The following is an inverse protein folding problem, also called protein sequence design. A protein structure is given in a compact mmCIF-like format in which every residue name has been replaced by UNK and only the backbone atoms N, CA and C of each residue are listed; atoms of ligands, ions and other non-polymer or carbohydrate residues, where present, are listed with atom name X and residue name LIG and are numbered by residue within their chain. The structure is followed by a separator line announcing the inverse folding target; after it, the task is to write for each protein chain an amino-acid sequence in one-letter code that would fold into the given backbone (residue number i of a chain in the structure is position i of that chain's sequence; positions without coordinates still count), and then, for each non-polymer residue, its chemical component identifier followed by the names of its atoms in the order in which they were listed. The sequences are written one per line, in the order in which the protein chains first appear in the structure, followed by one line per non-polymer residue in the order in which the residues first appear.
data_IF_084280718611
#
_entry.id   IF_084280718611
#
_cell.length_a   1.000
_cell.length_b   1.000
_cell.length_c   1.000
_cell.angle_alpha   90.00
_cell.angle_beta   90.00
_cell.angle_gamma   90.00
#
_symmetry.space_group_name_H-M   'P 1'
#
loop_
_entity.id
_entity.type
_entity.pdbx_description
1 polymer ?
#
# COMPACT_ATOMS: atom_id res chain seq x y z
N UNK A 1 17.69 -10.13 -5.48
CA UNK A 1 16.38 -9.53 -5.91
C UNK A 1 17.28 -8.56 -6.87
N UNK A 2 17.42 -7.70 -7.85
CA UNK A 2 17.85 -6.82 -8.66
C UNK A 2 16.48 -5.98 -9.15
N UNK A 3 16.75 -4.49 -8.76
CA UNK A 3 15.90 -3.18 -9.73
C UNK A 3 16.17 -3.09 -10.61
N UNK A 4 15.38 -2.72 -11.63
CA UNK A 4 15.16 -2.50 -13.45
C UNK A 4 14.78 -1.48 -13.25
N UNK A 5 14.99 -0.28 -13.99
CA UNK A 5 14.28 0.98 -14.28
C UNK A 5 14.39 1.27 -15.23
N UNK A 6 13.32 0.63 -16.46
CA UNK A 6 12.56 0.60 -17.73
C UNK A 6 12.43 2.32 -18.58
N UNK A 7 13.17 2.99 -19.11
CA UNK A 7 12.12 3.91 -19.77
C UNK A 7 10.99 3.38 -21.01
N UNK A 8 10.12 3.90 -20.26
CA UNK A 8 8.64 3.71 -21.46
C UNK A 8 8.56 5.03 -21.56
N UNK A 9 7.56 4.68 -22.61
CA UNK A 9 7.01 6.82 -23.12
C UNK A 9 5.92 6.85 -22.41
N UNK A 10 6.01 8.11 -21.45
CA UNK A 10 5.40 8.43 -20.62
C UNK A 10 5.59 8.32 -19.20
N UNK A 11 6.63 7.36 -18.60
CA UNK A 11 7.16 7.75 -17.35
C UNK A 11 7.97 6.64 -17.48
N UNK A 12 9.27 6.31 -16.21
CA UNK A 12 9.77 5.53 -15.74
C UNK A 12 9.30 4.03 -15.09
N UNK A 13 9.47 3.17 -15.46
CA UNK A 13 8.40 1.98 -14.51
C UNK A 13 9.88 1.12 -14.17
N UNK A 14 9.59 0.81 -12.54
CA UNK A 14 10.49 0.28 -11.95
C UNK A 14 10.09 -1.44 -11.89
N UNK A 15 10.96 -2.41 -12.21
CA UNK A 15 10.45 -3.91 -12.03
C UNK A 15 11.54 -4.22 -10.77
N UNK A 16 11.08 -5.46 -10.25
CA UNK A 16 11.66 -6.35 -9.33
C UNK A 16 12.14 -7.45 -10.23
N UNK A 17 13.44 -7.52 -10.68
CA UNK A 17 13.53 -9.30 -11.31
C UNK A 17 13.63 -10.07 -9.73
N UNK A 18 13.06 -11.13 -9.44
CA UNK A 18 13.34 -12.25 -8.22
C UNK A 18 14.02 -13.24 -9.30
N UNK A 19 16.01 -13.13 -8.93
CA UNK A 19 16.71 -14.78 -9.77
C UNK A 19 16.21 -15.92 -9.24
N UNK A 20 15.88 -15.48 -8.30
CA UNK A 20 15.59 -17.61 -8.00
C UNK A 20 14.09 -17.68 -7.82
N UNK A 21 12.99 -17.88 -8.19
CA UNK A 21 11.72 -18.15 -8.06
C UNK A 21 11.85 -18.88 -6.72
N UNK A 22 11.28 -18.40 -5.89
CA UNK A 22 10.62 -19.11 -4.68
C UNK A 22 9.36 -19.99 -4.82
N UNK A 23 8.90 -20.61 -5.61
CA UNK A 23 7.93 -21.87 -6.07
C UNK A 23 8.24 -22.67 -4.98
N UNK A 24 7.19 -22.49 -3.92
CA UNK A 24 7.14 -23.25 -2.93
C UNK A 24 7.34 -22.43 -1.32
N UNK A 25 7.13 -20.88 -1.35
CA UNK A 25 6.68 -20.41 -0.11
C UNK A 25 5.15 -20.37 0.61
N UNK A 26 4.25 -20.35 -0.74
CA UNK A 26 2.86 -20.47 -0.45
C UNK A 26 2.78 -22.68 0.21
N UNK A 27 3.59 -23.12 0.14
CA UNK A 27 3.73 -24.39 0.77
C UNK A 27 4.11 -24.44 2.25
N UNK A 28 3.49 -24.07 3.32
CA UNK A 28 3.05 -24.58 4.83
C UNK A 28 2.31 -23.95 5.34
N UNK A 29 1.63 -24.39 6.06
CA UNK A 29 0.79 -24.35 7.29
C UNK A 29 1.41 -23.40 7.87
N UNK A 30 1.95 -21.91 7.85
CA UNK A 30 2.72 -21.20 8.41
C UNK A 30 1.27 -20.34 9.32
N UNK A 31 1.64 -21.04 10.61
CA UNK A 31 0.75 -20.02 11.86
C UNK A 31 0.90 -18.54 11.09
N UNK A 32 -0.28 -17.57 11.05
CA UNK A 32 -0.59 -16.30 10.71
C UNK A 32 0.69 -15.89 11.36
N UNK A 33 1.15 -15.81 12.32
CA UNK A 33 2.46 -15.09 13.13
C UNK A 33 3.81 -15.29 12.15
N UNK A 34 4.02 -16.68 11.63
CA UNK A 34 5.16 -16.77 10.45
C UNK A 34 4.71 -16.22 9.11
N UNK A 35 3.59 -15.56 9.02
CA UNK A 35 3.72 -15.13 7.59
C UNK A 35 4.15 -13.34 8.09
N UNK A 36 3.66 -12.98 9.17
CA UNK A 36 3.98 -11.88 9.41
C UNK A 36 5.33 -11.36 9.61
N UNK A 37 6.32 -12.17 10.33
CA UNK A 37 7.53 -12.80 10.35
C UNK A 37 8.44 -12.03 9.15
N UNK A 38 7.96 -13.05 8.36
CA UNK A 38 8.63 -12.89 6.56
C UNK A 38 8.41 -11.89 6.04
N UNK A 39 6.84 -11.40 6.21
CA UNK A 39 6.70 -9.75 5.49
C UNK A 39 7.44 -8.77 6.13
N UNK A 40 7.93 -8.77 7.65
CA UNK A 40 8.03 -7.96 8.38
C UNK A 40 9.94 -7.85 7.85
N UNK A 41 10.28 -9.11 7.97
CA UNK A 41 11.80 -9.15 7.32
C UNK A 41 12.17 -8.87 5.95
N UNK A 42 11.08 -8.99 4.47
CA UNK A 42 11.39 -8.68 3.67
C UNK A 42 10.75 -6.62 3.57
N UNK A 43 9.97 -6.33 4.25
CA UNK A 43 10.00 -5.17 4.30
C UNK A 43 11.30 -4.23 4.76
N UNK A 44 12.16 -4.83 5.80
CA UNK A 44 12.51 -4.53 6.70
C UNK A 44 14.38 -4.29 5.50
N UNK A 45 14.36 -5.24 5.26
CA UNK A 45 15.30 -5.83 4.38
C UNK A 45 15.77 -4.93 2.74
N UNK A 46 14.22 -5.28 2.17
CA UNK A 46 14.34 -5.45 0.83
C UNK A 46 13.55 -3.93 0.29
N UNK A 47 12.50 -3.28 0.80
CA UNK A 47 11.59 -2.58 0.54
C UNK A 47 11.94 -1.11 1.25
N UNK A 48 12.31 -1.12 3.04
CA UNK A 48 12.77 -0.21 3.49
C UNK A 48 13.66 0.85 2.51
N UNK A 49 14.80 0.20 3.04
CA UNK A 49 15.73 1.09 1.83
C UNK A 49 15.78 1.09 0.91
N UNK A 50 14.88 1.01 -0.62
CA UNK A 50 14.69 1.61 -1.16
C UNK A 50 13.21 2.46 -1.18
N UNK A 51 12.61 2.95 0.00
CA UNK A 51 11.75 3.65 0.37
C UNK A 51 12.41 4.99 0.87
N UNK A 52 13.78 4.91 1.19
CA UNK A 52 14.00 6.05 2.18
C UNK A 52 15.03 6.36 0.98
N UNK A 53 15.45 5.86 0.07
CA UNK A 53 16.14 6.05 -0.94
C UNK A 53 15.27 6.97 -2.11
N UNK A 54 14.28 6.66 -2.30
CA UNK A 54 13.05 7.43 -2.92
C UNK A 54 12.92 8.57 -2.51
N UNK A 55 12.71 8.91 -0.90
CA UNK A 55 12.28 9.47 0.01
C UNK A 55 13.17 10.60 -0.29
N UNK A 56 14.57 10.68 -0.18
CA UNK A 56 15.68 11.26 -0.28
C UNK A 56 16.01 11.73 -1.67
N UNK A 57 15.62 11.13 -2.87
CA UNK A 57 15.48 11.41 -3.64
C UNK A 57 14.80 12.70 -4.40
N UNK A 58 13.96 11.97 -4.38
CA UNK A 58 12.45 12.93 -4.68
C UNK A 58 11.99 13.85 -3.50
N UNK A 59 13.41 14.19 -2.58
CA UNK A 59 12.95 15.20 -1.59
C UNK A 59 11.80 15.23 -0.80
N UNK A 60 10.84 14.00 -0.39
CA UNK A 60 9.64 13.75 0.51
C UNK A 60 10.10 12.80 1.35
N UNK A 61 8.56 12.56 2.45
CA UNK A 61 9.01 11.99 3.47
C UNK A 61 8.89 10.58 3.49
N UNK A 62 9.26 9.83 3.78
CA UNK A 62 9.21 8.20 3.12
C UNK A 62 7.89 7.89 4.05
N UNK A 63 7.40 7.97 5.09
CA UNK A 63 6.01 7.78 5.72
C UNK A 63 4.73 8.18 4.26
N UNK A 64 5.40 9.13 3.34
CA UNK A 64 4.09 9.18 2.89
C UNK A 64 4.11 7.97 1.48
N UNK A 65 5.49 7.37 1.29
CA UNK A 65 5.79 6.54 0.45
C UNK A 65 5.03 4.99 0.48
N UNK A 66 5.20 4.97 1.90
CA UNK A 66 4.47 4.48 2.87
C UNK A 66 3.50 3.94 2.69
N UNK A 67 2.37 5.25 2.99
CA UNK A 67 1.10 5.80 2.77
C UNK A 67 0.49 5.90 1.46
N UNK A 68 1.24 5.35 0.32
CA UNK A 68 1.06 5.50 -1.35
C UNK A 68 1.13 3.57 -1.09
N UNK A 69 1.60 2.44 -0.39
CA UNK A 69 1.72 1.50 -0.33
C UNK A 69 0.24 0.73 0.31
N UNK A 70 -0.36 1.48 1.80
CA UNK A 70 -1.38 1.43 2.32
C UNK A 70 -2.25 2.03 1.02
N UNK A 71 -2.65 2.67 0.48
CA UNK A 71 -3.91 3.27 -0.13
C UNK A 71 -3.95 1.65 -1.43
N UNK A 72 -3.07 1.36 -1.80
CA UNK A 72 -2.95 0.03 -2.80
C UNK A 72 -3.64 -0.86 -1.91
N UNK A 73 -2.82 -1.48 -0.64
CA UNK A 73 -3.80 -2.83 0.23
C UNK A 73 -4.49 -2.74 0.30
N UNK A 74 -5.43 -1.39 1.04
CA UNK A 74 -6.87 -0.77 0.98
C UNK A 74 -7.65 -1.50 0.13
N UNK A 75 -7.19 -0.58 -0.84
CA UNK A 75 -7.88 -0.68 -2.84
C UNK A 75 -7.85 -2.24 -2.44
N UNK A 76 -6.88 -3.33 -2.71
CA UNK A 76 -6.83 -4.74 -3.17
C UNK A 76 -8.00 -5.16 -2.13
N UNK A 77 -7.74 -5.07 -0.53
CA UNK A 77 -8.57 -5.65 0.31
C UNK A 77 -9.95 -5.30 0.01
N UNK A 78 -10.37 -4.25 -0.18
CA UNK A 78 -11.96 -3.74 -0.52
C UNK A 78 -12.12 -4.31 -1.91
N UNK A 79 -11.44 -4.69 -3.13
CA UNK A 79 -11.79 -5.24 -3.96
C UNK A 79 -12.21 -6.89 -3.41
N UNK A 80 -10.97 -7.74 -3.26
CA UNK A 80 -11.13 -9.09 -2.83
C UNK A 80 -11.96 -9.45 -1.78
N UNK A 81 -12.58 -8.48 -0.58
CA UNK A 81 -13.82 -8.82 0.30
C UNK A 81 -14.75 -8.35 -0.43
N UNK A 82 -15.00 -7.86 -1.23
CA UNK A 82 -16.14 -7.59 -2.38
C UNK A 82 -16.88 -8.85 -3.25
N UNK A 83 -15.79 -9.05 -3.74
CA UNK A 83 -15.34 -10.31 -4.56
C UNK A 83 -15.66 -11.98 -3.85
N UNK A 84 -15.21 -11.46 -2.59
CA UNK A 84 -15.33 -12.87 -1.88
C UNK A 84 -16.38 -14.32 -1.92
N UNK A 85 -16.37 -15.05 -1.83
CA UNK A 85 -17.56 -16.03 -2.14
C UNK A 85 -18.54 -16.48 -0.96
N UNK A 86 -17.45 -16.24 0.01
CA UNK A 86 -18.79 -16.65 1.38
C UNK A 86 -18.61 -15.42 2.39
N UNK A 87 -19.13 -15.22 3.53
CA UNK A 87 -19.22 -14.20 4.72
C UNK A 87 -17.78 -14.45 5.44
N UNK A 88 -17.59 -16.04 5.43
CA UNK A 88 -16.51 -16.40 6.11
C UNK A 88 -14.64 -16.07 5.21
N UNK A 89 -14.87 -16.17 4.06
CA UNK A 89 -14.09 -15.64 3.18
C UNK A 89 -13.61 -14.23 2.97
N UNK A 90 -14.56 -13.26 3.21
CA UNK A 90 -14.64 -11.71 3.68
C UNK A 90 -14.04 -11.40 4.63
N UNK A 91 -14.37 -12.45 5.88
CA UNK A 91 -14.08 -12.00 7.40
C UNK A 91 -12.38 -12.27 7.33
N UNK A 92 -11.94 -13.03 6.61
CA UNK A 92 -10.34 -13.72 6.60
C UNK A 92 -9.60 -13.01 5.93
N UNK A 93 -10.14 -12.22 4.66
CA UNK A 93 -9.55 -11.02 4.06
C UNK A 93 -8.98 -9.90 5.02
N UNK A 94 -9.87 -9.55 5.58
CA UNK A 94 -10.30 -7.95 6.54
C UNK A 94 -9.41 -8.42 7.88
N UNK A 95 -9.35 -9.63 8.31
CA UNK A 95 -8.66 -10.22 9.47
C UNK A 95 -7.21 -9.76 8.91
N UNK A 96 -6.77 -10.94 7.87
CA UNK A 96 -5.57 -10.54 7.60
C UNK A 96 -5.33 -8.94 7.26
N UNK A 97 -5.69 -8.23 6.38
CA UNK A 97 -5.54 -7.23 6.39
C UNK A 97 -4.92 -5.90 7.28
N UNK A 98 -5.86 -6.72 8.72
CA UNK A 98 -5.63 -6.18 10.06
C UNK A 98 -4.83 -6.25 10.87
N UNK A 99 -4.15 -7.57 10.29
CA UNK A 99 -2.91 -8.40 11.35
C UNK A 99 -1.61 -7.11 9.99
N UNK A 100 -1.87 -7.75 8.98
CA UNK A 100 -0.54 -6.74 8.23
C UNK A 100 -0.36 -5.68 8.83
N UNK A 101 -1.75 -4.68 8.72
CA UNK A 101 -1.38 -3.02 9.00
C UNK A 101 -0.83 -2.73 10.29
N UNK A 102 -1.28 -3.97 11.13
CA UNK A 102 -1.26 -3.22 12.93
C UNK A 102 -0.31 -3.63 13.39
N UNK A 103 0.01 -5.51 13.12
CA UNK A 103 0.95 -6.02 13.97
C UNK A 103 2.14 -5.93 13.44
N UNK A 104 2.44 -5.11 12.44
CA UNK A 104 4.02 -4.85 11.68
C UNK A 104 4.75 -3.50 12.58
N UNK A 105 5.69 -4.00 13.62
CA UNK A 105 6.64 -3.12 14.23
C UNK A 105 7.28 -1.79 13.69
N UNK A 106 7.17 -0.82 14.05
CA UNK A 106 7.75 0.94 13.03
C UNK A 106 8.96 0.41 12.37
N UNK A 107 9.95 -0.44 13.48
CA UNK A 107 11.35 -0.20 13.09
C UNK A 107 11.69 -1.12 11.62
N UNK A 108 10.63 -1.57 11.05
CA UNK A 108 10.46 -2.64 9.92
C UNK A 108 10.61 -1.66 8.13
N UNK A 109 9.88 -0.29 9.05
CA UNK A 109 9.52 0.05 7.76
C UNK A 109 10.66 1.24 8.40
N UNK A 110 11.43 1.82 8.97
CA UNK A 110 12.81 2.56 9.28
C UNK A 110 11.64 3.69 9.83
N UNK A 111 11.07 3.41 10.66
CA UNK A 111 10.51 4.95 11.02
C UNK A 111 9.96 4.87 12.44
N UNK A 112 9.69 5.66 13.23
CA UNK A 112 9.06 5.73 14.45
C UNK A 112 7.62 5.32 15.10
N UNK A 113 6.84 5.07 13.95
CA UNK A 113 5.43 4.76 14.18
C UNK A 113 5.07 4.34 12.53
N UNK A 114 4.14 3.02 13.09
CA UNK A 114 4.03 2.13 11.67
C UNK A 114 2.47 3.08 11.00
N UNK A 115 3.52 3.18 9.13
CA UNK A 115 2.47 4.10 8.42
C UNK A 115 1.60 3.22 7.91
N UNK A 116 1.14 2.12 8.23
CA UNK A 116 0.04 1.18 8.08
C UNK A 116 -1.34 1.27 9.10
N UNK A 117 -1.11 1.71 10.43
CA UNK A 117 -1.66 1.70 11.58
C UNK A 117 -2.85 3.15 11.27
N UNK A 118 -4.16 2.89 10.32
CA UNK A 118 -4.77 4.01 9.63
C UNK A 118 -5.81 3.80 10.33
N UNK A 119 -6.87 4.32 10.49
CA UNK A 119 -8.17 4.10 10.57
C UNK A 119 -8.81 4.83 8.92
N UNK A 120 -9.55 3.95 8.28
CA UNK A 120 -10.03 4.67 7.00
C UNK A 120 -11.32 5.91 7.31
N UNK A 121 -11.16 6.83 6.10
CA UNK A 121 -11.81 7.80 6.48
C UNK A 121 -13.07 7.63 5.06
N UNK A 122 -14.03 8.03 5.37
CA UNK A 122 -14.69 7.80 4.18
C UNK A 122 -15.49 9.45 4.14
N UNK A 123 -15.95 9.68 2.65
CA UNK A 123 -16.76 10.68 2.01
C UNK A 123 -18.11 10.19 1.06
N UNK A 124 -18.90 10.95 0.66
CA UNK A 124 -19.87 10.56 -0.60
C UNK A 124 -19.20 10.87 -1.87
N UNK A 125 -19.51 9.80 -2.79
CA UNK A 125 -18.69 9.57 -3.60
C UNK A 125 -18.89 10.72 -4.86
N UNK A 126 -18.00 11.88 -5.34
CA UNK A 126 -19.03 12.49 -6.22
C UNK A 126 -19.78 12.53 -7.76
N UNK A 127 -18.98 11.07 -7.98
CA UNK A 127 -19.10 10.57 -9.43
C UNK A 127 -19.93 9.55 -8.98
N UNK A 128 -21.02 8.82 -9.25
CA UNK A 128 -21.84 7.05 -9.40
C UNK A 128 -20.77 6.28 -9.83
N UNK A 129 -20.82 5.01 -9.43
CA UNK A 129 -21.68 4.21 -8.96
C UNK A 129 -21.81 4.22 -7.13
N UNK A 130 -20.81 4.66 -6.91
CA UNK A 130 -20.68 4.53 -5.29
C UNK A 130 -21.10 5.22 -4.12
N UNK A 131 -21.89 4.93 -3.35
CA UNK A 131 -22.30 5.87 -2.62
C UNK A 131 -21.15 6.44 -1.42
N UNK A 132 -19.80 5.87 -1.16
CA UNK A 132 -18.97 6.18 -0.04
C UNK A 132 -17.71 5.86 -1.22
N UNK A 133 -16.67 6.35 -0.85
CA UNK A 133 -15.56 6.33 -0.98
C UNK A 133 -14.09 6.27 0.25
N UNK A 134 -13.43 5.43 0.06
CA UNK A 134 -12.09 5.80 1.05
C UNK A 134 -11.47 7.27 0.91
N UNK A 135 -11.24 7.45 1.30
CA UNK A 135 -10.23 8.85 1.41
C UNK A 135 -8.56 8.34 1.59
N UNK A 136 -7.91 8.43 0.47
CA UNK A 136 -6.71 7.91 0.63
C UNK A 136 -5.44 8.15 1.78
N UNK A 137 -4.58 7.88 2.43
CA UNK A 137 -3.97 8.37 3.42
C UNK A 137 -2.75 8.84 3.23
N UNK A 138 -2.86 9.29 1.98
CA UNK A 138 -1.89 10.46 1.71
C UNK A 138 -1.95 11.22 -0.20
N UNK A 139 -1.75 12.11 -0.69
CA UNK A 139 -1.78 12.83 -1.38
C UNK A 139 -0.69 12.40 -2.44
N UNK A 140 -0.97 12.14 -3.53
CA UNK A 140 -0.09 11.37 -4.68
C UNK A 140 0.68 12.62 -5.50
N UNK A 141 0.24 13.66 -4.97
CA UNK A 141 0.49 15.45 -5.57
C UNK A 141 0.27 15.32 -6.92
N UNK A 142 -0.08 13.93 -8.30
CA UNK A 142 -0.72 14.18 -9.33
C UNK A 142 -1.37 15.71 -9.76
N UNK A 143 -1.82 16.61 -8.91
CA UNK A 143 -2.20 17.97 -9.52
C UNK A 143 -1.35 19.23 -9.12
N UNK A 144 -0.10 18.32 -8.88
CA UNK A 144 1.30 19.14 -9.10
C UNK A 144 2.10 19.03 -10.72
N UNK A 145 1.43 17.90 -11.38
CA UNK A 145 1.99 17.51 -12.44
C UNK A 145 1.76 18.45 -13.57
N UNK A 146 0.50 18.39 -13.67
CA UNK A 146 -0.03 18.97 -14.51
C UNK A 146 -1.18 20.37 -14.33
N UNK A 147 -1.30 21.57 -14.79
CA UNK A 147 -2.40 22.86 -14.86
C UNK A 147 -3.90 22.35 -14.57
N UNK A 148 -4.04 21.42 -15.70
CA UNK A 148 -5.37 21.28 -15.68
C UNK A 148 -6.25 19.83 -15.14
N UNK A 149 -5.20 19.40 -14.16
CA UNK A 149 -5.50 17.86 -13.28
C UNK A 149 -5.23 18.52 -11.61
N UNK A 150 -7.09 18.59 -11.17
CA UNK A 150 -7.75 18.66 -10.49
C UNK A 150 -7.28 17.61 -9.29
N UNK A 151 -7.85 17.98 -7.84
CA UNK A 151 -7.63 16.81 -7.28
C UNK A 151 -8.86 15.58 -7.56
N UNK A 152 -8.08 14.59 -7.20
CA UNK A 152 -8.90 12.75 -7.04
C UNK A 152 -10.14 13.02 -6.34
N UNK A 153 -11.35 12.60 -6.13
CA UNK A 153 -12.33 12.45 -5.35
C UNK A 153 -11.91 11.88 -3.90
N UNK A 154 -11.14 10.59 -4.21
CA UNK A 154 -10.84 10.17 -2.86
C UNK A 154 -9.31 11.06 -2.29
N UNK A 155 -9.13 12.34 -2.38
CA UNK A 155 -7.99 13.02 -2.48
C UNK A 155 -8.09 13.49 -0.78
N UNK A 156 -6.48 13.71 0.15
CA UNK A 156 -6.94 13.67 1.70
C UNK A 156 -7.01 15.08 1.48
N UNK A 157 -6.65 16.00 0.88
CA UNK A 157 -6.30 18.09 1.09
C UNK A 157 -7.75 17.76 0.88
N UNK A 158 -8.57 17.40 0.07
CA UNK A 158 -9.77 18.10 0.31
C UNK A 158 -10.41 17.34 1.80
N UNK A 159 -11.17 18.55 2.48
CA UNK A 159 -11.51 18.31 3.46
C UNK A 159 -12.98 16.99 3.96
N UNK A 160 -13.06 16.26 4.52
CA UNK A 160 -14.32 15.37 4.93
C UNK A 160 -14.96 16.28 5.28
N UNK A 161 -16.61 15.73 4.50
CA UNK A 161 -18.15 16.33 4.80
C UNK A 161 -18.34 16.24 6.50
#
# INVERSE_FOLDING_TARGET
MSVQLIRTEGFPVFSFHVHENRDGLCHKSVSGKGILDELGLFYKNDVSPIILALAKAAQTKAVMLWKHIYNQLYTYMEEESRDAADDSTRNLIIEQFKSITWEIEPEVFGLHSNPFRIIPKFRTDPNPPHNTISIKATCCLAYQLRPDHGYCSSCPILPPE
#
